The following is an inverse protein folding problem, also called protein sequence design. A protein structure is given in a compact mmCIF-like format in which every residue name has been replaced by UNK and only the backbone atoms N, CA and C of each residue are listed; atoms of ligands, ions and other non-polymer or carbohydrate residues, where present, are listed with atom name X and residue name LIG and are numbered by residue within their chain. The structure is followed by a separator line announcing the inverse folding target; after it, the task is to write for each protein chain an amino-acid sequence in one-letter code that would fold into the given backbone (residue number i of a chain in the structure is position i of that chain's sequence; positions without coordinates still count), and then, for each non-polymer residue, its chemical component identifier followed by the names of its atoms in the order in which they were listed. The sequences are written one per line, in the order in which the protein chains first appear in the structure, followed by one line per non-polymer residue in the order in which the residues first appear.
data_IF_114788776036
#
_entry.id   IF_114788776036
#
_cell.length_a   1.000
_cell.length_b   1.000
_cell.length_c   1.000
_cell.angle_alpha   90.00
_cell.angle_beta   90.00
_cell.angle_gamma   90.00
#
_symmetry.space_group_name_H-M   'P 1'
#
loop_
_entity.id
_entity.type
_entity.pdbx_description
1 polymer ?
#
# COMPACT_ATOMS: atom_id res chain seq x y z
N UNK A 1 2.66 -11.90 -4.96
CA UNK A 1 3.66 -11.42 -3.80
C UNK A 1 3.02 -12.02 -2.81
N UNK A 2 3.82 -11.99 -1.68
CA UNK A 2 3.53 -12.28 -0.32
C UNK A 2 3.76 -11.15 0.43
N UNK A 3 2.94 -10.73 1.55
CA UNK A 3 3.47 -9.84 2.48
C UNK A 3 2.99 -10.10 3.73
N UNK A 4 3.28 -10.30 4.76
CA UNK A 4 3.58 -10.52 6.07
C UNK A 4 3.79 -9.48 6.54
N UNK A 5 2.90 -8.71 7.74
CA UNK A 5 2.86 -8.14 8.42
C UNK A 5 3.24 -8.23 10.06
N UNK A 6 4.13 -7.33 11.03
CA UNK A 6 4.55 -8.02 11.92
C UNK A 6 4.82 -6.65 13.01
N UNK A 7 4.40 -6.83 14.24
CA UNK A 7 4.52 -5.38 14.82
C UNK A 7 5.65 -5.82 15.90
N UNK A 8 6.77 -4.74 15.19
CA UNK A 8 7.88 -4.74 16.15
C UNK A 8 7.18 -4.25 17.44
N UNK A 9 7.82 -4.77 18.92
CA UNK A 9 7.76 -3.86 20.05
C UNK A 9 8.78 -2.85 20.63
N UNK A 10 8.29 -1.43 20.57
CA UNK A 10 9.52 -0.63 20.49
C UNK A 10 9.38 0.51 19.67
N UNK A 11 9.71 -0.75 18.06
CA UNK A 11 10.14 -0.23 17.28
C UNK A 11 8.77 0.88 16.05
N UNK A 12 7.56 -0.46 15.52
CA UNK A 12 7.01 -0.50 15.03
C UNK A 12 5.95 -1.06 14.54
N UNK A 13 5.58 -1.07 12.70
CA UNK A 13 5.33 -1.68 11.95
C UNK A 13 6.12 -2.78 10.89
N UNK A 14 6.81 -3.78 11.06
CA UNK A 14 7.57 -4.38 9.73
C UNK A 14 6.67 -5.32 8.90
N UNK A 15 6.94 -4.40 7.57
CA UNK A 15 6.08 -5.43 6.15
C UNK A 15 7.12 -6.24 5.49
N UNK A 16 7.02 -7.70 5.94
CA UNK A 16 8.29 -8.42 5.03
C UNK A 16 7.26 -9.10 3.67
N UNK A 17 8.16 -8.67 2.68
CA UNK A 17 7.75 -8.68 1.44
C UNK A 17 8.36 -9.50 0.22
N UNK A 18 7.71 -10.20 -0.26
CA UNK A 18 8.15 -11.00 -1.45
C UNK A 18 7.84 -11.02 -2.38
N UNK A 19 8.56 -10.69 -3.48
CA UNK A 19 7.93 -10.47 -5.17
C UNK A 19 7.64 -11.80 -6.09
N UNK A 20 6.78 -11.86 -6.95
CA UNK A 20 6.87 -12.77 -7.47
C UNK A 20 8.33 -13.85 -8.35
N UNK A 21 8.83 -13.24 -8.55
CA UNK A 21 10.58 -13.33 -8.75
C UNK A 21 11.24 -13.82 -7.69
N UNK A 22 10.77 -14.20 -6.08
CA UNK A 22 11.89 -14.14 -5.09
C UNK A 22 12.34 -13.08 -4.76
N UNK A 23 12.27 -11.49 -4.99
CA UNK A 23 12.89 -10.41 -4.40
C UNK A 23 12.66 -10.29 -3.12
N UNK A 24 12.99 -10.10 -2.37
CA UNK A 24 13.11 -9.86 -0.78
C UNK A 24 13.41 -8.43 -0.77
N UNK A 25 11.88 -7.78 0.49
CA UNK A 25 12.63 -6.23 0.72
C UNK A 25 11.89 -6.29 1.73
N UNK A 26 12.11 -4.88 2.86
CA UNK A 26 11.15 -5.14 3.85
C UNK A 26 10.73 -3.89 4.00
N UNK A 27 9.62 -3.18 4.39
CA UNK A 27 9.29 -1.84 4.81
C UNK A 27 9.28 -1.39 6.75
N UNK A 28 9.87 -1.39 7.43
CA UNK A 28 9.89 -0.73 8.55
C UNK A 28 9.05 0.72 8.99
N UNK A 29 8.21 0.48 9.78
CA UNK A 29 7.29 1.64 9.58
C UNK A 29 7.21 2.25 10.97
N UNK A 30 8.47 3.18 11.56
CA UNK A 30 8.43 3.26 12.85
C UNK A 30 7.29 3.86 13.90
N UNK A 31 7.34 4.47 14.89
CA UNK A 31 6.54 5.11 16.02
C UNK A 31 6.35 6.60 15.67
N UNK A 32 7.26 7.39 14.66
CA UNK A 32 6.96 8.73 14.38
C UNK A 32 6.64 8.63 12.72
N UNK A 33 6.56 7.62 12.21
CA UNK A 33 5.61 7.80 10.93
C UNK A 33 7.24 7.75 9.76
N UNK A 34 8.47 7.73 10.09
CA UNK A 34 9.42 7.39 9.36
C UNK A 34 9.35 5.93 8.80
N UNK A 35 9.77 5.86 7.63
CA UNK A 35 10.02 4.66 6.72
C UNK A 35 11.14 3.88 6.14
N UNK A 36 11.24 2.99 6.55
CA UNK A 36 13.15 2.04 6.14
C UNK A 36 12.67 1.26 5.51
N UNK A 37 13.39 1.47 4.18
CA UNK A 37 13.43 0.16 3.34
C UNK A 37 14.23 -0.51 3.28
N UNK A 38 14.57 -1.44 3.32
CA UNK A 38 15.70 -2.67 3.25
C UNK A 38 15.26 -3.39 2.16
N UNK A 39 16.57 -3.56 1.36
CA UNK A 39 16.70 -4.32 0.31
C UNK A 39 17.74 -5.86 0.70
N UNK A 40 17.16 -6.75 0.13
CA UNK A 40 18.24 -8.32 0.37
C UNK A 40 18.45 -9.02 -0.83
N UNK A 41 19.49 -9.16 -0.56
CA UNK A 41 20.27 -10.04 -2.24
C UNK A 41 19.71 -11.38 -2.05
N UNK A 42 19.88 -11.91 -3.16
CA UNK A 42 19.18 -13.39 -3.16
C UNK A 42 19.28 -14.51 -2.50
N UNK A 43 20.61 -13.93 -1.62
CA UNK A 43 20.99 -15.32 -0.85
C UNK A 43 21.27 -14.66 0.63
N UNK A 44 20.87 -13.52 0.93
CA UNK A 44 21.47 -12.95 1.91
C UNK A 44 20.21 -12.77 3.13
N UNK A 45 20.73 -12.91 4.51
CA UNK A 45 19.79 -12.60 5.79
C UNK A 45 20.10 -10.99 6.16
N UNK A 46 20.92 -10.20 5.43
CA UNK A 46 21.46 -8.71 5.60
C UNK A 46 20.94 -8.30 4.26
N UNK A 47 20.57 -6.55 4.73
CA UNK A 47 20.05 -5.73 3.97
C UNK A 47 21.42 -5.59 3.10
N UNK A 48 21.31 -5.74 1.82
CA UNK A 48 22.68 -5.11 1.03
C UNK A 48 22.41 -3.82 0.15
N UNK A 49 21.12 -2.99 1.18
CA UNK A 49 20.99 -1.56 1.18
C UNK A 49 19.62 -1.06 1.77
N UNK A 50 20.48 0.05 3.10
CA UNK A 50 18.96 0.76 3.61
C UNK A 50 18.74 2.25 2.77
N UNK A 51 17.35 2.51 2.55
CA UNK A 51 17.09 3.88 2.18
C UNK A 51 15.64 4.26 3.28
N UNK A 52 16.69 5.31 4.23
CA UNK A 52 15.40 6.08 5.23
C UNK A 52 14.76 7.10 4.01
N UNK A 53 13.54 6.89 4.06
CA UNK A 53 12.05 7.97 3.55
C UNK A 53 11.96 8.69 4.48
N UNK A 54 12.02 9.96 4.29
CA UNK A 54 10.81 11.16 5.41
C UNK A 54 9.52 11.23 4.46
N UNK A 55 8.07 11.79 5.78
CA UNK A 55 7.42 11.30 5.37
C UNK A 55 6.90 11.87 4.34
N UNK A 56 7.19 12.90 3.56
CA UNK A 56 6.87 13.68 2.48
C UNK A 56 7.40 12.74 1.21
N UNK A 57 9.13 12.05 1.10
CA UNK A 57 9.83 11.50 0.18
C UNK A 57 8.89 9.70 0.18
N UNK A 58 8.38 9.16 1.33
CA UNK A 58 7.65 8.30 1.08
C UNK A 58 6.00 8.46 0.58
N UNK A 59 6.19 9.34 0.69
CA UNK A 59 4.53 9.66 0.03
C UNK A 59 4.38 10.01 -0.97
N UNK A 60 5.35 10.91 -2.07
CA UNK A 60 6.01 10.53 -3.05
C UNK A 60 6.45 9.19 -3.99
N UNK A 61 7.13 8.42 -3.30
CA UNK A 61 7.65 7.33 -3.13
C UNK A 61 6.46 6.17 -3.62
N UNK A 62 5.56 6.42 -2.81
CA UNK A 62 3.56 5.76 -2.83
C UNK A 62 3.23 5.93 -3.53
N UNK A 63 3.40 7.27 -4.06
CA UNK A 63 2.40 7.56 -5.31
C UNK A 63 2.79 7.07 -6.67
N UNK A 64 4.57 7.23 -6.72
CA UNK A 64 4.65 6.29 -7.86
C UNK A 64 4.31 5.23 -8.16
N UNK A 65 5.09 4.46 -7.06
CA UNK A 65 4.34 2.85 -7.05
C UNK A 65 2.66 2.57 -7.10
N UNK A 66 1.96 3.08 -6.51
CA UNK A 66 0.69 3.32 -6.98
C UNK A 66 0.11 3.37 -8.87
N UNK A 67 0.74 3.34 -9.39
CA UNK A 67 0.80 3.44 -10.95
C UNK A 67 -1.25 3.36 -11.33
N UNK A 68 -1.89 2.89 -10.48
CA UNK A 68 -2.93 3.43 -11.04
C UNK A 68 -3.83 4.50 -10.00
N UNK A 69 -3.75 6.05 -10.61
CA UNK A 69 -3.77 7.00 -9.82
C UNK A 69 -5.03 7.04 -8.42
N UNK A 70 -4.90 7.35 -7.68
CA UNK A 70 -5.94 8.09 -6.71
C UNK A 70 -7.27 8.08 -6.87
N UNK A 71 -7.56 9.28 -8.59
CA UNK A 71 -8.40 9.46 -8.93
C UNK A 71 -9.40 8.18 -9.89
N UNK A 72 -8.65 7.29 -9.97
CA UNK A 72 -9.46 5.58 -10.48
C UNK A 72 -10.00 4.94 -9.37
N UNK A 73 -9.46 5.10 -7.89
CA UNK A 73 -10.18 4.60 -7.08
C UNK A 73 -11.52 5.75 -6.61
N UNK A 74 -11.31 6.94 -6.45
CA UNK A 74 -12.24 7.74 -6.70
C UNK A 74 -13.69 7.67 -7.54
N UNK A 75 -13.22 7.19 -8.56
CA UNK A 75 -13.90 7.39 -10.21
C UNK A 75 -14.79 5.78 -9.73
N UNK A 76 -14.01 4.86 -9.20
CA UNK A 76 -14.90 3.38 -8.51
C UNK A 76 -15.68 3.54 -7.51
N UNK A 77 -15.25 4.50 -6.78
CA UNK A 77 -16.13 4.81 -5.36
C UNK A 77 -17.23 5.69 -6.14
N UNK A 78 -16.89 6.23 -6.72
CA UNK A 78 -17.97 7.35 -7.21
C UNK A 78 -18.89 6.63 -8.31
N UNK A 79 -18.73 5.51 -9.38
CA UNK A 79 -19.58 4.89 -10.00
C UNK A 79 -20.37 3.81 -8.96
N UNK A 80 -19.54 3.03 -7.61
CA UNK A 80 -20.43 2.32 -6.96
C UNK A 80 -22.03 3.21 -6.34
N UNK A 81 -21.51 4.61 -5.83
CA UNK A 81 -22.08 5.33 -4.98
C UNK A 81 -23.10 5.59 -6.08
N UNK A 82 -22.94 5.78 -7.55
CA UNK A 82 -24.09 6.23 -8.29
C UNK A 82 -25.11 4.67 -8.67
N UNK A 83 -24.49 4.01 -8.58
CA UNK A 83 -25.11 2.60 -9.11
C UNK A 83 -26.27 1.91 -7.38
N UNK A 84 -25.55 2.17 -6.52
CA UNK A 84 -26.25 2.09 -5.16
C UNK A 84 -27.94 3.15 -5.04
N UNK A 85 -27.11 4.58 -5.71
CA UNK A 85 -28.46 5.90 -5.13
C UNK A 85 -29.36 5.29 -6.62
N UNK A 86 -28.81 5.06 -7.72
CA UNK A 86 -29.63 4.74 -8.78
C UNK A 86 -30.93 3.36 -8.58
N UNK A 87 -30.27 2.70 -7.80
CA UNK A 87 -31.23 1.33 -7.36
C UNK A 87 -32.47 1.81 -6.67
N UNK A 88 -32.65 3.01 -5.96
CA UNK A 88 -33.49 3.30 -5.12
C UNK A 88 -34.44 4.48 -6.04
N UNK A 89 -34.28 4.15 -7.55
CA UNK A 89 -35.23 5.51 -8.25
C UNK A 89 -35.89 4.60 -9.01
N UNK A 90 -35.90 3.20 -9.36
CA UNK A 90 -36.96 2.46 -10.69
C UNK A 90 -38.23 1.73 -9.65
N UNK A 91 -38.82 2.31 -8.58
CA UNK A 91 -40.00 1.60 -8.08
C UNK A 91 -41.50 3.04 -8.83
N UNK A 92 -40.86 2.66 -10.12
CA UNK A 92 -41.63 3.39 -11.18
C UNK A 92 -43.13 2.87 -10.88
N UNK A 93 -44.19 4.11 -10.69
CA UNK A 93 -46.02 4.12 -10.85
C UNK A 93 -45.87 3.11 -11.66
N UNK A 94 -46.81 2.41 -11.51
CA UNK A 94 -47.52 1.71 -12.58
C UNK A 94 -48.76 1.15 -12.23
N UNK A 95 -50.04 1.87 -12.41
CA UNK A 95 -51.11 2.03 -12.25
C UNK A 95 -52.55 1.69 -11.03
#
# INVERSE_FOLDING_TARGET
MDITQTTVPGAGVLHDCITRDGQHFRILVDRSGQRELYVYGPTGSEPVATIVLQADEADLVGAIIHSRPLTNRMAELERRVADLAGDTGDGGLTL
#
